data_IF_366429063410
#
_entry.id   IF_366429063410
#
_cell.length_a   1.000
_cell.length_b   1.000
_cell.length_c   1.000
_cell.angle_alpha   90.00
_cell.angle_beta   90.00
_cell.angle_gamma   90.00
#
_symmetry.space_group_name_H-M   'P 1'
#
loop_
_entity.id
_entity.type
_entity.pdbx_description
1 polymer ?
#
# COMPACT_ATOMS: atom_id res chain seq x y z
N UNK A 1 0.28 16.56 8.86
CA UNK A 1 1.62 15.38 7.65
C UNK A 1 2.73 16.01 7.64
N UNK A 2 2.40 17.38 7.37
CA UNK A 2 3.66 17.91 7.17
C UNK A 2 4.53 18.13 8.80
N UNK A 3 4.24 18.24 9.67
CA UNK A 3 4.88 17.54 11.32
C UNK A 3 5.21 16.49 11.33
N UNK A 4 4.62 15.43 10.88
CA UNK A 4 5.13 14.10 10.45
C UNK A 4 6.18 13.98 10.14
N UNK A 5 6.70 14.50 8.88
CA UNK A 5 7.30 14.58 8.32
C UNK A 5 9.13 15.41 9.22
N UNK A 6 8.31 16.65 9.41
CA UNK A 6 9.64 17.23 9.92
C UNK A 6 9.51 16.60 11.46
N UNK A 7 9.30 15.95 11.98
CA UNK A 7 9.57 15.30 13.51
C UNK A 7 10.24 13.84 12.99
N UNK A 8 10.10 13.42 11.69
CA UNK A 8 10.43 11.82 11.82
C UNK A 8 11.54 11.77 10.27
N UNK A 9 11.59 12.37 9.59
CA UNK A 9 12.56 12.40 8.26
C UNK A 9 12.51 11.49 7.54
N UNK A 10 10.76 10.96 7.31
CA UNK A 10 10.73 9.64 6.63
C UNK A 10 11.28 9.87 5.29
N UNK A 11 12.21 8.69 4.79
CA UNK A 11 12.30 8.57 3.18
C UNK A 11 11.12 8.30 2.31
N UNK A 12 10.71 7.16 2.71
CA UNK A 12 9.07 7.01 2.17
C UNK A 12 7.84 7.32 3.34
N UNK A 13 6.89 8.03 2.66
CA UNK A 13 5.56 7.98 3.73
C UNK A 13 4.22 7.32 2.73
N UNK A 14 3.35 6.72 3.29
CA UNK A 14 2.20 6.40 2.63
C UNK A 14 1.11 6.30 3.26
N UNK A 15 0.33 6.89 2.72
CA UNK A 15 -1.28 7.60 2.93
C UNK A 15 -2.25 6.99 2.57
N UNK A 16 -3.10 6.19 3.51
CA UNK A 16 -4.30 5.29 3.17
C UNK A 16 -5.07 6.03 3.13
N UNK A 17 -6.51 6.19 2.88
CA UNK A 17 -7.93 6.66 2.65
C UNK A 17 -7.61 8.07 2.70
N UNK A 18 -7.20 8.81 1.74
CA UNK A 18 -6.84 10.42 2.08
C UNK A 18 -8.33 10.73 1.57
N UNK A 19 -9.19 10.30 1.24
CA UNK A 19 -10.44 10.76 1.21
C UNK A 19 -10.83 12.21 0.18
N UNK A 20 -9.64 12.63 -0.30
CA UNK A 20 -9.43 13.34 -1.50
C UNK A 20 -8.83 13.17 -2.77
N UNK A 21 -9.16 13.82 -3.55
CA UNK A 21 -9.01 13.37 -5.22
C UNK A 21 -8.27 14.85 -6.06
N UNK A 22 -8.08 14.45 -7.40
CA UNK A 22 -7.93 15.75 -8.14
C UNK A 22 -6.85 16.68 -8.01
N UNK A 23 -7.31 17.63 -8.18
CA UNK A 23 -6.42 18.93 -8.32
C UNK A 23 -5.93 19.29 -6.81
N UNK A 24 -7.09 19.04 -5.29
CA UNK A 24 -6.97 19.22 -4.20
C UNK A 24 -5.85 18.26 -3.60
N UNK A 25 -5.85 17.00 -4.05
CA UNK A 25 -5.14 16.31 -3.18
C UNK A 25 -3.93 16.69 -4.09
N UNK A 26 -3.48 16.69 -4.76
CA UNK A 26 -1.79 17.47 -5.64
C UNK A 26 -1.48 18.29 -4.83
N UNK A 27 -2.47 19.66 -4.71
CA UNK A 27 -1.94 20.63 -3.72
C UNK A 27 -1.59 20.32 -2.30
N UNK A 28 -2.43 19.26 -1.76
CA UNK A 28 -1.82 18.79 -0.46
C UNK A 28 -0.57 17.55 -0.19
N UNK A 29 -0.68 17.00 -1.31
CA UNK A 29 0.56 16.03 -1.49
C UNK A 29 1.82 16.58 -1.55
N UNK A 30 1.76 18.33 -2.47
CA UNK A 30 2.92 18.93 -2.72
C UNK A 30 3.00 19.69 -1.21
N UNK A 31 2.54 19.75 -0.48
CA UNK A 31 3.12 20.52 0.74
C UNK A 31 3.21 19.57 2.32
N UNK A 32 3.68 18.29 1.87
CA UNK A 32 3.83 17.45 2.95
C UNK A 32 5.33 17.72 2.77
N UNK A 33 6.03 17.92 2.11
CA UNK A 33 7.40 18.93 2.07
C UNK A 33 8.58 17.23 1.69
N UNK A 34 7.35 15.78 1.18
CA UNK A 34 8.54 15.32 0.12
C UNK A 34 8.70 15.57 -0.78
N UNK A 35 9.85 15.15 -1.59
CA UNK A 35 10.03 16.11 -3.25
C UNK A 35 9.23 15.34 -4.68
N UNK A 36 8.81 13.93 -3.92
CA UNK A 36 8.19 13.13 -5.01
C UNK A 36 7.15 12.16 -4.43
N UNK A 37 5.89 12.27 -5.29
CA UNK A 37 4.73 11.60 -4.95
C UNK A 37 3.98 10.92 -6.27
N UNK A 38 3.41 9.35 -5.93
CA UNK A 38 2.22 9.42 -6.51
C UNK A 38 1.58 8.49 -5.78
N UNK A 39 0.37 8.99 -6.71
CA UNK A 39 -1.39 8.44 -5.93
C UNK A 39 -1.87 8.01 -7.01
N UNK A 40 -2.72 7.11 -6.27
CA UNK A 40 -4.10 6.21 -6.32
C UNK A 40 -5.44 7.04 -6.07
N UNK A 41 -6.00 7.34 -7.06
CA UNK A 41 -7.83 8.54 -6.24
C UNK A 41 -8.33 7.69 -5.78
N UNK A 42 -9.19 8.28 -5.08
CA UNK A 42 -10.41 7.13 -4.31
C UNK A 42 -11.30 7.34 -5.26
N UNK A 43 -12.20 6.01 -5.27
CA UNK A 43 -13.50 5.71 -6.00
C UNK A 43 -14.60 6.34 -5.16
N UNK A 44 -15.08 7.31 -5.09
CA UNK A 44 -16.39 7.95 -4.48
C UNK A 44 -15.55 8.11 -3.62
N UNK A 45 -16.67 7.81 -2.10
CA UNK A 45 -16.06 8.59 -1.00
C UNK A 45 -14.68 7.24 -0.05
N UNK A 46 -14.66 6.21 -0.94
CA UNK A 46 -12.93 5.06 0.32
C UNK A 46 -12.11 4.90 -1.43
N UNK A 47 -10.98 4.26 -0.45
CA UNK A 47 -9.78 4.19 -0.94
C UNK A 47 -8.84 5.28 -1.39
N UNK A 48 -8.14 5.11 -2.23
CA UNK A 48 -6.81 6.09 -2.38
C UNK A 48 -5.64 5.44 -1.83
N UNK A 49 -4.80 5.41 -2.30
CA UNK A 49 -3.32 5.40 -1.71
C UNK A 49 -2.52 6.27 -2.76
N UNK A 50 -1.76 7.32 -1.32
CA UNK A 50 -0.68 8.19 -1.94
C UNK A 50 0.49 7.77 -1.44
N UNK A 51 1.62 7.41 -2.13
CA UNK A 51 3.12 7.30 -1.88
C UNK A 51 3.97 8.79 -2.15
N UNK A 52 4.30 9.04 -1.21
CA UNK A 52 5.56 10.22 -1.25
C UNK A 52 7.05 9.71 -0.53
N UNK A 53 7.48 10.24 -1.60
CA UNK A 53 9.34 9.69 -0.81
C UNK A 53 10.23 10.90 -1.16
N UNK A 54 11.25 10.91 -1.11
CA UNK A 54 12.31 12.11 -0.94
C UNK A 54 13.48 11.34 -1.80
N UNK A 55 13.31 12.04 -3.39
CA UNK A 55 13.86 11.58 -4.80
C UNK A 55 15.68 11.13 -4.10
N UNK A 56 16.13 12.20 -3.42
CA UNK A 56 17.83 12.40 -3.22
C UNK A 56 18.11 11.02 -2.23
N UNK A 57 17.26 10.40 -1.75
CA UNK A 57 17.55 9.15 -0.66
C UNK A 57 17.51 7.86 -1.36
N UNK A 58 16.14 7.55 -2.51
CA UNK A 58 16.13 6.39 -2.98
C UNK A 58 15.60 6.64 -4.20
N UNK A 59 15.35 5.77 -5.52
CA UNK A 59 14.98 5.91 -6.80
C UNK A 59 13.32 4.92 -6.09
N UNK A 60 12.76 5.30 -6.74
CA UNK A 60 11.15 4.54 -6.62
C UNK A 60 10.72 4.39 -7.94
N UNK A 61 10.32 3.44 -8.45
CA UNK A 61 9.51 3.27 -10.50
C UNK A 61 8.52 2.54 -9.51
N UNK A 62 7.11 3.29 -9.78
CA UNK A 62 6.00 2.92 -9.83
C UNK A 62 5.84 1.38 -11.26
N UNK A 63 5.86 0.16 -10.85
CA UNK A 63 5.64 -1.02 -11.37
C UNK A 63 4.07 -1.34 -11.78
N UNK A 64 3.80 -1.35 -10.68
CA UNK A 64 1.92 -1.45 -11.09
C UNK A 64 1.09 -0.64 -9.43
N UNK A 65 -0.35 -0.47 -10.13
CA UNK A 65 -0.43 0.41 -9.54
C UNK A 65 -2.24 -0.15 -9.97
N UNK A 66 -3.19 -0.21 -8.50
CA UNK A 66 -4.19 -0.90 -8.77
C UNK A 66 -5.33 -0.06 -7.58
N UNK A 67 -7.07 0.17 -7.63
CA UNK A 67 -7.15 0.98 -6.77
C UNK A 67 -6.88 -0.01 -5.07
N UNK A 68 -6.73 -1.01 -5.23
CA UNK A 68 -6.51 -1.85 -3.25
C UNK A 68 -4.62 -1.81 -3.21
N UNK A 69 -3.61 -1.31 -4.46
CA UNK A 69 -2.20 -1.69 -3.92
C UNK A 69 -0.98 -0.62 -5.01
N UNK A 70 -0.85 -0.49 -4.49
CA UNK A 70 0.74 0.71 -5.76
C UNK A 70 2.13 -0.35 -5.40
N UNK A 71 2.72 -1.12 -5.90
CA UNK A 71 3.82 -1.89 -6.19
C UNK A 71 4.57 -1.29 -7.01
N UNK A 72 6.15 -0.93 -6.17
CA UNK A 72 7.30 -0.19 -6.39
C UNK A 72 8.40 -0.56 -6.46
N UNK A 73 9.36 -0.69 -7.24
CA UNK A 73 10.67 -1.22 -6.85
C UNK A 73 11.67 0.26 -6.80
N UNK A 74 12.12 0.00 -5.64
CA UNK A 74 12.78 0.92 -4.58
C UNK A 74 14.29 0.20 -4.94
N UNK A 75 15.28 1.31 -4.97
CA UNK A 75 16.74 1.02 -5.28
C UNK A 75 17.45 2.44 -4.44
N UNK A 76 18.21 2.06 -3.71
CA UNK A 76 18.30 3.24 -2.09
C UNK A 76 19.82 3.95 -3.15
N UNK A 77 20.94 2.95 -3.80
CA UNK A 77 21.83 3.09 -4.42
C UNK A 77 21.88 2.15 -5.92
N UNK A 78 23.44 2.58 -6.53
CA UNK A 78 23.59 2.55 -8.12
C UNK A 78 24.23 0.38 -7.28
N UNK A 79 24.44 0.03 -6.43
CA UNK A 79 24.75 -0.99 -5.62
C UNK A 79 24.32 -1.76 -4.40
N UNK A 80 23.24 -1.41 -4.04
CA UNK A 80 21.66 -2.10 -3.78
C UNK A 80 21.23 -2.39 -4.68
N UNK A 81 21.00 -3.99 -4.15
CA UNK A 81 19.91 -5.11 -4.21
C UNK A 81 18.33 -4.15 -4.53
N UNK A 82 17.98 -4.26 -5.49
CA UNK A 82 16.51 -3.77 -4.89
C UNK A 82 15.36 -4.38 -4.87
N UNK A 83 14.39 -3.59 -4.40
CA UNK A 83 13.59 -4.74 -3.64
C UNK A 83 11.92 -4.14 -3.93
N UNK A 84 10.97 -4.93 -4.15
CA UNK A 84 9.62 -4.53 -3.96
C UNK A 84 8.87 -4.36 -2.50
N UNK A 85 8.36 -2.61 -3.01
CA UNK A 85 7.51 -2.25 -1.85
C UNK A 85 6.03 -2.45 -2.23
N UNK A 86 5.13 -3.07 -1.26
CA UNK A 86 3.54 -3.29 -2.10
C UNK A 86 2.91 -2.03 -1.50
N UNK A 87 2.51 -1.30 -1.15
CA UNK A 87 1.27 -0.10 -0.21
C UNK A 87 0.23 -0.96 -0.44
N UNK A 88 -0.81 -1.42 0.53
CA UNK A 88 -1.48 -1.77 0.20
C UNK A 88 -3.07 -1.27 0.85
N UNK A 89 -3.78 -1.44 0.41
CA UNK A 89 -5.47 -1.05 1.20
C UNK A 89 -6.43 -1.50 0.47
N UNK A 90 -6.06 -3.00 0.38
CA UNK A 90 -7.12 -4.32 0.48
C UNK A 90 -9.14 -3.33 0.51
N UNK A 91 -9.60 -4.07 -0.51
CA UNK A 91 -10.87 -3.79 -0.36
C UNK A 91 -11.88 -4.62 0.36
N UNK A 92 -12.93 -4.06 1.57
CA UNK A 92 -13.72 -5.11 2.35
C UNK A 92 -14.54 -5.79 1.98
N UNK A 93 -14.41 -5.96 0.40
CA UNK A 93 -15.81 -6.11 -0.58
C UNK A 93 -14.92 -7.54 -1.31
N UNK A 94 -15.46 -8.52 -1.30
CA UNK A 94 -14.67 -9.90 -1.23
C UNK A 94 -14.57 -10.41 -2.43
N UNK A 95 -15.26 -10.15 -3.42
CA UNK A 95 -14.88 -10.42 -4.89
C UNK A 95 -13.85 -9.23 -5.41
N UNK A 96 -13.20 -8.17 -4.92
CA UNK A 96 -12.01 -7.71 -5.06
C UNK A 96 -11.02 -7.91 -4.51
N UNK A 97 -11.15 -8.69 -3.18
CA UNK A 97 -10.16 -9.03 -2.39
C UNK A 97 -9.77 -9.85 -2.54
N UNK A 98 -10.06 -10.92 -3.09
CA UNK A 98 -9.82 -12.04 -3.83
C UNK A 98 -8.85 -12.03 -5.22
N UNK A 99 -9.40 -10.88 -5.85
CA UNK A 99 -8.61 -10.66 -7.29
C UNK A 99 -6.99 -10.04 -6.50
N UNK A 100 -7.07 -9.53 -5.51
CA UNK A 100 -5.96 -8.83 -4.66
C UNK A 100 -5.03 -9.90 -4.28
N UNK A 101 -5.21 -11.23 -3.83
CA UNK A 101 -4.98 -12.38 -3.16
C UNK A 101 -3.94 -13.36 -4.27
N UNK A 102 -4.85 -13.03 -5.98
CA UNK A 102 -4.21 -13.78 -6.65
C UNK A 102 -3.47 -13.08 -7.50
N UNK A 103 -3.24 -11.32 -7.23
CA UNK A 103 -2.41 -10.69 -8.15
C UNK A 103 -0.78 -10.97 -6.83
N UNK A 104 -1.32 -11.47 -5.47
CA UNK A 104 0.13 -11.31 -4.68
C UNK A 104 0.56 -12.94 -5.24
N UNK A 105 -0.23 -13.91 -5.25
CA UNK A 105 0.13 -15.16 -5.83
C UNK A 105 0.91 -15.41 -6.92
N UNK A 106 0.48 -14.76 -8.09
CA UNK A 106 1.10 -14.54 -9.57
C UNK A 106 2.31 -13.66 -9.14
N UNK A 107 2.75 -12.49 -8.16
CA UNK A 107 3.80 -11.32 -8.20
C UNK A 107 5.61 -12.45 -7.25
N UNK A 108 4.53 -13.23 -5.91
CA UNK A 108 5.15 -14.33 -5.38
C UNK A 108 6.16 -15.04 -6.41
N UNK A 109 5.60 -15.93 -7.39
CA UNK A 109 5.75 -16.93 -8.44
C UNK A 109 6.28 -16.15 -9.83
N UNK A 110 6.33 -15.18 -9.64
CA UNK A 110 7.29 -14.35 -11.00
C UNK A 110 8.31 -13.31 -11.04
N UNK A 111 8.09 -12.90 -9.54
CA UNK A 111 9.44 -12.24 -8.84
C UNK A 111 10.42 -12.98 -7.41
N UNK A 112 11.93 -12.80 -8.10
CA UNK A 112 13.11 -13.23 -7.24
C UNK A 112 13.14 -12.39 -6.32
N UNK A 113 12.85 -11.13 -6.53
CA UNK A 113 13.45 -9.49 -5.58
C UNK A 113 12.76 -9.76 -3.85
N UNK A 114 13.45 -9.55 -3.15
CA UNK A 114 12.97 -9.25 -1.45
C UNK A 114 11.44 -8.45 -1.82
N UNK A 115 10.44 -8.62 -1.05
CA UNK A 115 9.58 -7.31 -0.79
C UNK A 115 9.28 -7.61 0.69
N UNK A 116 8.47 -6.46 0.43
CA UNK A 116 7.60 -5.83 1.92
C UNK A 116 6.11 -5.27 1.53
N UNK A 117 5.08 -5.98 2.41
CA UNK A 117 4.26 -5.51 2.09
C UNK A 117 3.93 -4.72 3.50
N UNK A 118 2.68 -3.44 3.09
CA UNK A 118 3.06 -3.01 4.06
C UNK A 118 1.33 -1.82 3.84
N UNK A 119 0.20 -1.65 4.99
CA UNK A 119 -0.75 -1.42 4.99
C UNK A 119 -2.04 -2.23 5.75
N UNK A 120 -3.28 -1.76 5.39
CA UNK A 120 -4.60 -2.27 5.49
C UNK A 120 -5.29 -2.98 5.00
N UNK A 121 -4.56 -4.41 4.97
CA UNK A 121 -5.53 -5.53 4.49
C UNK A 121 -6.69 -5.59 4.80
N UNK A 122 -7.92 -4.79 5.40
CA UNK A 122 -9.11 -5.30 5.80
C UNK A 122 -9.45 -7.05 6.01
N UNK A 123 -8.28 -7.75 6.98
CA UNK A 123 -8.17 -8.71 7.03
C UNK A 123 -8.05 -9.05 8.65
N UNK A 124 -8.33 -10.36 9.07
CA UNK A 124 -7.88 -10.69 10.46
C UNK A 124 -7.80 -12.23 10.56
N UNK A 125 -6.45 -12.23 11.37
CA UNK A 125 -5.91 -14.02 11.45
C UNK A 125 -6.77 -14.77 12.08
N UNK A 126 -7.32 -14.46 13.33
CA UNK A 126 -7.99 -14.54 14.44
C UNK A 126 -9.18 -13.67 14.90
N UNK A 127 -10.27 -14.49 15.63
CA UNK A 127 -11.51 -13.78 16.04
C UNK A 127 -11.32 -12.63 17.25
N UNK A 128 -9.98 -13.34 17.86
CA UNK A 128 -9.58 -12.44 19.24
C UNK A 128 -8.98 -11.32 18.78
N UNK A 129 -8.10 -10.72 17.38
CA UNK A 129 -8.20 -9.70 16.66
C UNK A 129 -9.68 -8.96 16.73
N UNK A 130 -10.16 -9.33 16.89
CA UNK A 130 -11.84 -8.29 16.76
C UNK A 130 -12.75 -8.48 17.72
N UNK A 131 -12.91 -6.79 17.89
CA UNK A 131 -13.98 -6.58 19.05
C UNK A 131 -15.06 -5.64 18.34
N UNK A 132 -16.32 -6.40 18.55
CA UNK A 132 -17.46 -6.00 17.65
C UNK A 132 -17.46 -6.53 16.16
N UNK A 133 -18.52 -5.70 15.93
CA UNK A 133 -19.02 -5.54 14.25
C UNK A 133 -19.47 -7.24 13.82
N UNK A 134 -19.71 -7.45 12.58
CA UNK A 134 -19.30 -8.76 11.98
C UNK A 134 -18.84 -10.18 12.52
N UNK A 135 -18.86 -11.34 12.45
CA UNK A 135 -18.51 -12.32 12.63
C UNK A 135 -17.51 -12.59 11.56
N UNK A 136 -16.17 -13.17 11.93
CA UNK A 136 -15.60 -13.69 11.02
C UNK A 136 -15.88 -14.36 9.72
N UNK A 137 -15.96 -14.73 8.44
CA UNK A 137 -15.99 -15.67 7.89
C UNK A 137 -14.94 -16.43 7.81
N UNK A 138 -14.49 -17.51 8.30
CA UNK A 138 -13.46 -19.11 7.83
C UNK A 138 -13.07 -18.72 6.94
N UNK A 139 -14.00 -19.16 5.68
CA UNK A 139 -12.98 -18.64 4.44
C UNK A 139 -12.14 -17.92 4.06
N UNK A 140 -12.46 -16.76 4.56
CA UNK A 140 -11.28 -15.44 3.91
C UNK A 140 -9.89 -15.82 5.11
N UNK A 141 -10.62 -15.72 6.18
CA UNK A 141 -8.87 -16.76 7.12
C UNK A 141 -7.88 -17.19 6.61
N UNK A 142 -8.89 -18.15 5.71
CA UNK A 142 -8.02 -19.17 5.80
C UNK A 142 -7.32 -18.80 4.08
N UNK A 143 -8.00 -17.96 3.50
CA UNK A 143 -7.57 -17.49 2.18
C UNK A 143 -6.38 -16.58 2.26
N UNK A 144 -6.54 -15.62 3.50
CA UNK A 144 -5.30 -15.40 3.66
C UNK A 144 -4.01 -16.03 4.62
N UNK A 145 -4.53 -16.70 5.30
CA UNK A 145 -3.48 -17.49 5.77
C UNK A 145 -2.43 -18.56 4.86
N UNK A 146 -2.91 -19.32 3.78
CA UNK A 146 -2.61 -19.94 3.03
C UNK A 146 -1.82 -18.70 1.48
N UNK A 147 -2.20 -17.53 1.46
CA UNK A 147 -1.50 -16.66 0.53
C UNK A 147 -0.17 -16.09 1.28
N UNK A 148 -0.15 -16.04 3.16
CA UNK A 148 1.42 -15.98 4.18
C UNK A 148 2.01 -16.99 3.94
N UNK A 149 1.79 -18.31 3.49
CA UNK A 149 2.58 -19.07 3.29
C UNK A 149 3.41 -19.50 1.87
#
# INVERSE_FOLDING_TARGET
>A
MQDLVNTHHPNIMVILEPKIGGSHAENVANQVGLSRNFRVDPQGFSGGIWVLWEGQCCNIDVVRATEQSVTMLIKVNSHSTPWLFIAVYASPILSKHLKFWEFLIELANTHQLPWLMMGDFNELLESMDKIGGRDLIPSWVQVFDDCLK
#
